data_IF_514352806175
#
_entry.id   IF_514352806175
#
_cell.length_a   1.000
_cell.length_b   1.000
_cell.length_c   1.000
_cell.angle_alpha   90.00
_cell.angle_beta   90.00
_cell.angle_gamma   90.00
#
_symmetry.space_group_name_H-M   'P 1'
#
loop_
_entity.id
_entity.type
_entity.pdbx_description
1 polymer ?
#
# COMPACT_ATOMS: atom_id res chain seq x y z
N UNK A 1 -7.15 -9.30 -13.28
CA UNK A 1 -8.08 -9.15 -13.12
C UNK A 1 -8.27 -7.40 -13.23
N UNK A 2 -9.43 -6.84 -14.04
CA UNK A 2 -9.43 -5.17 -13.70
C UNK A 2 -9.65 -4.83 -12.58
N UNK A 3 -9.16 -3.81 -11.88
CA UNK A 3 -9.06 -3.47 -10.30
C UNK A 3 -8.88 -2.00 -10.59
N UNK A 4 -9.71 -0.99 -9.75
CA UNK A 4 -9.99 0.29 -9.65
C UNK A 4 -8.41 1.16 -9.90
N UNK A 5 -7.51 -0.01 -9.00
CA UNK A 5 -5.96 1.00 -9.02
C UNK A 5 -5.19 1.07 -9.55
N UNK A 6 -5.47 0.39 -11.05
CA UNK A 6 -4.63 0.52 -12.36
C UNK A 6 -3.57 1.86 -12.22
N UNK A 7 -3.85 2.65 -12.04
CA UNK A 7 -2.97 4.09 -11.91
C UNK A 7 -1.94 4.11 -11.13
N UNK A 8 -1.82 3.36 -9.87
CA UNK A 8 -0.79 2.90 -8.91
C UNK A 8 0.73 2.00 -9.39
N UNK A 9 -0.24 0.88 -10.61
CA UNK A 9 0.58 -0.38 -10.76
C UNK A 9 2.05 -0.60 -10.74
N UNK A 10 2.41 1.00 -11.89
CA UNK A 10 3.62 1.18 -12.43
C UNK A 10 4.35 2.22 -11.18
N UNK A 11 3.67 2.66 -9.85
CA UNK A 11 4.70 3.19 -8.94
C UNK A 11 5.05 2.57 -7.98
N UNK A 12 6.82 3.43 -7.85
CA UNK A 12 7.43 2.44 -6.39
C UNK A 12 6.71 2.60 -5.77
N UNK A 13 5.80 3.19 -5.15
CA UNK A 13 4.78 2.70 -3.63
C UNK A 13 4.11 1.94 -3.65
N UNK A 14 3.75 1.39 -5.18
CA UNK A 14 3.11 0.27 -5.32
C UNK A 14 3.77 -0.73 -5.22
N UNK A 15 5.33 -1.17 -5.88
CA UNK A 15 5.92 -2.14 -5.74
C UNK A 15 6.38 -1.92 -3.95
N UNK A 16 6.58 -1.40 -3.70
CA UNK A 16 6.89 -1.42 -2.07
C UNK A 16 5.78 -2.02 -1.09
N UNK A 17 4.99 -1.55 -1.34
CA UNK A 17 3.62 -1.76 -0.33
C UNK A 17 3.00 -3.20 -0.82
N UNK A 18 3.16 -3.55 -1.96
CA UNK A 18 2.56 -4.88 -2.59
C UNK A 18 3.38 -6.12 -1.78
N UNK A 19 4.74 -5.73 -2.16
CA UNK A 19 6.11 -6.96 -1.58
C UNK A 19 6.15 -6.72 0.05
N UNK A 20 5.62 -5.94 0.91
CA UNK A 20 5.73 -5.40 1.86
C UNK A 20 4.19 -6.58 2.39
N UNK A 21 3.74 -6.51 2.31
CA UNK A 21 2.07 -7.24 2.12
C UNK A 21 2.30 -8.61 1.78
N UNK A 22 3.47 -8.88 0.64
CA UNK A 22 3.78 -10.51 0.28
C UNK A 22 4.26 -11.14 1.50
N UNK A 23 5.28 -10.56 1.83
CA UNK A 23 6.20 -11.02 2.96
C UNK A 23 5.52 -11.58 4.50
N UNK A 24 4.58 -10.22 4.31
CA UNK A 24 3.50 -10.45 5.60
C UNK A 24 2.80 -12.22 5.49
N UNK A 25 2.26 -12.10 4.23
CA UNK A 25 1.24 -12.98 4.04
C UNK A 25 2.38 -14.73 4.36
N UNK A 26 3.26 -14.21 3.68
CA UNK A 26 4.48 -15.45 3.61
C UNK A 26 4.88 -16.29 5.02
N UNK A 27 4.84 -14.81 5.67
CA UNK A 27 5.24 -15.45 7.01
C UNK A 27 4.18 -15.53 7.89
N UNK A 28 2.86 -15.76 7.70
CA UNK A 28 1.72 -15.80 8.37
C UNK A 28 1.24 -15.01 8.87
N UNK A 29 1.95 -13.71 9.12
CA UNK A 29 1.63 -12.76 9.88
C UNK A 29 -0.06 -11.97 9.28
N UNK A 30 -0.27 -12.39 8.32
CA UNK A 30 -1.62 -12.44 8.17
C UNK A 30 -1.99 -12.75 6.60
N UNK A 31 -3.95 -12.96 7.20
CA UNK A 31 -4.10 -13.05 5.84
C UNK A 31 -5.02 -12.69 4.90
N UNK A 32 -5.15 -12.95 3.98
CA UNK A 32 -5.90 -12.34 3.22
C UNK A 32 -7.42 -12.63 2.25
N UNK A 33 -8.40 -11.77 2.67
CA UNK A 33 -9.87 -11.92 2.60
C UNK A 33 -10.04 -11.48 1.26
N UNK A 34 -9.29 -10.59 0.20
CA UNK A 34 -9.24 -10.09 -0.73
C UNK A 34 -8.22 -9.84 -1.79
N UNK A 35 -8.58 -9.79 -2.67
CA UNK A 35 -7.60 -9.90 -4.44
C UNK A 35 -5.94 -8.62 -3.74
N UNK A 36 -5.14 -8.90 -3.38
CA UNK A 36 -3.70 -8.07 -3.03
C UNK A 36 -3.66 -6.71 -3.96
N UNK A 37 -4.35 -6.50 -5.09
CA UNK A 37 -4.28 -5.48 -5.92
C UNK A 37 -5.52 -4.50 -4.92
N UNK A 38 -6.68 -4.99 -4.58
CA UNK A 38 -7.19 -3.70 -3.78
C UNK A 38 -6.93 -2.90 -2.79
N UNK A 39 -5.76 -4.18 -1.64
CA UNK A 39 -5.41 -3.76 -0.89
C UNK A 39 -4.00 -2.84 -0.87
N UNK A 40 -3.16 -3.12 -1.80
CA UNK A 40 -2.36 -2.29 -2.52
C UNK A 40 -2.55 -0.98 -3.09
N UNK A 41 -3.45 -1.31 -3.70
CA UNK A 41 -4.32 0.23 -4.57
C UNK A 41 -4.79 0.85 -3.40
N UNK A 42 -5.50 0.74 -2.34
CA UNK A 42 -6.27 2.25 -1.50
C UNK A 42 -5.42 2.30 -0.83
N UNK A 43 -4.08 1.39 0.11
CA UNK A 43 -2.99 2.05 0.41
C UNK A 43 -2.53 2.84 -0.33
N UNK A 44 -1.91 2.95 -1.69
CA UNK A 44 -1.03 3.78 -2.70
C UNK A 44 -1.83 5.03 -2.96
N UNK A 45 -3.18 5.17 -2.73
CA UNK A 45 -4.29 5.99 -3.39
C UNK A 45 -4.32 6.76 -2.08
N UNK A 46 -4.61 6.57 -0.81
CA UNK A 46 -4.33 7.19 0.88
C UNK A 46 -3.16 7.69 0.36
N UNK A 47 -1.81 6.96 0.91
CA UNK A 47 -0.37 7.71 0.79
C UNK A 47 -0.40 9.23 -0.64
N UNK A 48 -0.83 8.60 -1.62
CA UNK A 48 -0.62 9.96 -2.91
C UNK A 48 -1.48 10.84 -2.34
N UNK A 49 -2.75 10.64 -1.48
CA UNK A 49 -3.75 11.82 -1.78
C UNK A 49 -3.12 12.37 -0.40
N UNK A 50 -2.13 12.06 0.39
CA UNK A 50 -1.59 12.33 1.94
C UNK A 50 -0.36 13.31 1.71
N UNK A 51 -0.19 14.47 1.73
CA UNK A 51 1.07 15.54 1.49
C UNK A 51 1.57 14.63 3.32
N UNK A 52 2.12 13.61 2.90
CA UNK A 52 3.01 13.27 4.17
C UNK A 52 4.06 14.18 4.46
N UNK A 53 4.67 14.95 4.02
CA UNK A 53 5.58 15.79 3.74
C UNK A 53 5.26 17.22 4.78
N UNK A 54 4.13 16.89 5.47
CA UNK A 54 3.75 18.25 6.66
C UNK A 54 4.30 17.42 7.82
N UNK A 55 5.55 18.18 8.17
CA UNK A 55 6.17 17.65 9.70
C UNK A 55 5.28 17.21 10.39
N UNK A 56 5.66 15.94 11.26
CA UNK A 56 5.39 15.37 12.64
C UNK A 56 6.70 16.27 13.35
N UNK A 57 6.14 17.18 13.76
CA UNK A 57 7.24 17.76 15.29
C UNK A 57 7.00 16.82 16.01
N UNK A 58 8.10 16.44 16.20
CA UNK A 58 8.33 15.22 17.31
C UNK A 58 7.94 16.15 18.96
N UNK A 59 7.04 16.03 19.70
CA UNK A 59 6.94 16.70 20.78
C UNK A 59 8.24 16.50 22.02
N UNK A 60 8.21 18.00 22.46
CA UNK A 60 9.57 18.45 23.32
C UNK A 60 9.92 17.10 24.68
#
# INVERSE_FOLDING_TARGET
MKHPYEEYETSKLWKIVKSSIEDLVENNDIELFTPIEYIVGYICKNISSTDINSGEKSPK
#
